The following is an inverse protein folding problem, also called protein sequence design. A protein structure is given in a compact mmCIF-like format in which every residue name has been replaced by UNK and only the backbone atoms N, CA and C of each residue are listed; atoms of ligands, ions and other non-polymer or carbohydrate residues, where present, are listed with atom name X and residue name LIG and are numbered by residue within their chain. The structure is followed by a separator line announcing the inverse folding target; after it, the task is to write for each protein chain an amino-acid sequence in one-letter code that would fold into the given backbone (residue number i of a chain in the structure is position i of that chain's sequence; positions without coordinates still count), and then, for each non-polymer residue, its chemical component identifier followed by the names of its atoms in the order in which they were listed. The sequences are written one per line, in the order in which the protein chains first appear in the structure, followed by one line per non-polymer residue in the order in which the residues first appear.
data_IF_022179925256
#
_entry.id   IF_022179925256
#
_cell.length_a   1.000
_cell.length_b   1.000
_cell.length_c   1.000
_cell.angle_alpha   90.00
_cell.angle_beta   90.00
_cell.angle_gamma   90.00
#
_symmetry.space_group_name_H-M   'P 1'
#
loop_
_entity.id
_entity.type
_entity.pdbx_description
1 polymer ?
#
# COMPACT_ATOMS: atom_id res chain seq x y z
N UNK A 1 -6.66 41.05 0.40
CA UNK A 1 -5.17 40.21 1.67
C UNK A 1 -6.71 39.76 2.29
N UNK A 2 -6.78 38.14 2.61
CA UNK A 2 -7.65 37.75 3.53
C UNK A 2 -6.94 37.00 4.74
N UNK A 3 -6.73 37.75 5.73
CA UNK A 3 -6.15 37.69 6.77
C UNK A 3 -6.23 36.15 7.62
N UNK A 4 -7.97 35.62 6.90
CA UNK A 4 -7.92 34.39 7.39
C UNK A 4 -7.18 33.04 7.41
N UNK A 5 -6.37 33.83 6.14
CA UNK A 5 -5.22 32.46 4.98
C UNK A 5 -4.20 32.33 5.79
N UNK A 6 -3.48 33.35 6.12
CA UNK A 6 -2.21 33.19 7.32
C UNK A 6 -2.61 32.30 8.54
N UNK A 7 -3.31 31.98 9.02
CA UNK A 7 -3.71 30.84 10.22
C UNK A 7 -4.19 29.45 9.80
N UNK A 8 -3.65 29.05 8.17
CA UNK A 8 -4.03 28.02 7.13
C UNK A 8 -2.80 26.94 7.79
N UNK A 9 -3.06 26.41 8.72
CA UNK A 9 -2.78 24.65 8.95
C UNK A 9 -2.66 23.33 8.12
N UNK A 10 -3.81 23.33 7.45
CA UNK A 10 -4.45 22.22 6.29
C UNK A 10 -4.45 22.79 4.77
N UNK A 11 -3.20 21.96 4.21
CA UNK A 11 -3.33 22.50 2.96
C UNK A 11 -3.27 21.07 2.09
N UNK A 12 -4.12 20.87 1.40
CA UNK A 12 -4.03 19.48 0.20
C UNK A 12 -4.18 20.60 -1.13
N UNK A 13 -3.36 20.18 -2.13
CA UNK A 13 -3.37 20.06 -3.53
C UNK A 13 -3.54 19.41 -4.14
N UNK A 14 -4.41 18.28 -3.49
CA UNK A 14 -5.10 17.31 -4.52
C UNK A 14 -6.08 16.68 -3.36
N UNK A 15 -7.43 16.40 -4.22
CA UNK A 15 -8.45 15.07 -3.44
C UNK A 15 -7.89 13.74 -3.65
N UNK A 16 -8.27 12.99 -2.73
CA UNK A 16 -8.06 11.80 -3.04
C UNK A 16 -9.54 11.11 -2.44
N UNK A 17 -10.46 11.80 -2.78
CA UNK A 17 -11.52 11.11 -2.44
C UNK A 17 -12.20 9.70 -2.81
N UNK A 18 -11.98 8.68 -1.77
CA UNK A 18 -12.09 7.37 -2.28
C UNK A 18 -14.03 7.16 -3.11
N UNK A 19 -14.87 8.18 -2.83
CA UNK A 19 -15.79 8.30 -3.42
C UNK A 19 -15.62 8.91 -4.52
N UNK A 20 -15.02 9.02 -5.58
CA UNK A 20 -14.87 10.55 -6.68
C UNK A 20 -14.94 9.13 -7.43
N UNK A 21 -15.98 8.68 -8.44
CA UNK A 21 -15.87 8.03 -9.54
C UNK A 21 -15.81 8.72 -10.65
N UNK A 22 -15.40 10.11 -10.58
CA UNK A 22 -14.69 10.92 -11.57
C UNK A 22 -13.26 10.72 -11.84
N UNK A 23 -12.77 10.05 -13.21
CA UNK A 23 -11.13 10.16 -13.26
C UNK A 23 -10.87 11.33 -12.98
N UNK A 24 -9.56 11.52 -12.40
CA UNK A 24 -8.82 12.66 -11.99
C UNK A 24 -8.36 12.99 -13.64
N UNK A 25 -7.59 14.23 -13.46
CA UNK A 25 -6.90 14.40 -15.57
C UNK A 25 -5.74 13.88 -15.21
N UNK A 26 -5.41 12.70 -16.04
CA UNK A 26 -4.16 11.80 -15.89
C UNK A 26 -2.62 12.79 -16.12
N UNK A 27 -3.15 14.04 -16.27
CA UNK A 27 -1.60 15.24 -16.38
C UNK A 27 -2.47 16.41 -16.28
N UNK A 28 -2.68 17.06 -14.89
CA UNK A 28 -3.40 18.15 -14.19
C UNK A 28 -2.48 19.09 -14.66
N UNK A 29 -2.49 20.53 -14.69
CA UNK A 29 -1.90 21.63 -14.93
C UNK A 29 -1.37 21.52 -13.15
N UNK A 30 -0.35 21.22 -12.97
CA UNK A 30 0.13 21.68 -11.24
C UNK A 30 1.15 22.49 -11.35
N UNK A 31 0.91 23.43 -10.25
CA UNK A 31 1.77 24.38 -10.25
C UNK A 31 3.11 24.51 -9.85
N UNK A 32 4.01 25.06 -10.68
CA UNK A 32 5.76 24.31 -10.21
C UNK A 32 6.08 24.09 -8.90
N UNK A 33 7.36 23.52 -8.71
CA UNK A 33 7.98 23.67 -7.87
C UNK A 33 8.57 24.63 -6.98
N UNK A 34 8.70 26.05 -8.14
CA UNK A 34 8.84 27.36 -7.96
C UNK A 34 7.52 27.73 -7.08
N UNK A 35 6.74 27.58 -7.64
CA UNK A 35 5.24 28.27 -7.43
C UNK A 35 4.91 27.92 -5.78
N UNK A 36 4.39 26.57 -6.07
CA UNK A 36 4.74 25.71 -4.46
C UNK A 36 5.63 25.86 -3.48
N UNK A 37 7.02 26.55 -3.96
CA UNK A 37 7.97 27.35 -2.71
C UNK A 37 7.37 28.36 -2.66
N UNK A 38 7.06 29.57 -3.22
CA UNK A 38 5.88 30.56 -2.69
C UNK A 38 4.89 30.33 -1.98
N UNK A 39 4.33 29.10 -2.15
CA UNK A 39 2.70 29.14 -1.05
C UNK A 39 3.43 28.70 0.21
N UNK A 40 4.53 27.53 0.14
CA UNK A 40 5.00 26.89 1.52
C UNK A 40 5.75 28.54 2.15
N UNK A 41 6.46 29.09 1.69
CA UNK A 41 7.18 30.71 2.28
C UNK A 41 5.25 31.32 2.88
N UNK A 42 4.56 31.31 2.52
CA UNK A 42 3.58 32.14 2.94
C UNK A 42 2.45 31.72 4.20
N UNK A 43 2.58 30.26 3.95
CA UNK A 43 2.02 29.79 5.07
C UNK A 43 2.87 29.07 5.68
N UNK A 44 3.01 29.65 7.02
CA UNK A 44 3.97 29.53 8.18
C UNK A 44 3.77 28.56 9.74
N UNK A 45 1.82 28.63 9.27
CA UNK A 45 1.18 27.80 10.58
C UNK A 45 0.55 26.27 9.74
N UNK A 46 1.42 26.04 8.53
CA UNK A 46 1.29 24.50 8.49
C UNK A 46 1.61 23.88 8.97
N UNK A 47 0.27 22.16 9.44
CA UNK A 47 0.49 21.24 10.19
C UNK A 47 0.75 20.18 9.49
N UNK A 48 -0.07 19.93 8.25
CA UNK A 48 -0.60 19.48 7.33
C UNK A 48 -0.34 19.40 5.95
N UNK A 49 0.21 18.98 5.27
CA UNK A 49 0.66 19.80 4.29
C UNK A 49 0.40 17.89 2.88
N UNK A 50 -0.56 18.18 1.51
CA UNK A 50 -0.47 17.56 0.24
C UNK A 50 -0.20 18.07 -0.29
N UNK A 51 1.22 17.36 -1.26
CA UNK A 51 1.25 17.98 -2.02
C UNK A 51 1.24 16.68 -3.21
N UNK A 52 1.69 17.14 -4.76
CA UNK A 52 1.73 16.07 -5.71
C UNK A 52 3.58 16.00 -6.03
N UNK A 53 4.11 14.76 -6.33
CA UNK A 53 5.74 14.87 -6.59
C UNK A 53 6.72 15.41 -7.59
N UNK A 54 5.84 16.48 -8.57
CA UNK A 54 6.48 17.18 -9.14
C UNK A 54 6.56 18.64 -8.94
N UNK A 55 5.80 18.87 -7.68
CA UNK A 55 5.54 20.05 -6.69
C UNK A 55 7.19 20.06 -5.90
N UNK A 56 7.54 18.83 -5.78
CA UNK A 56 8.74 18.81 -4.74
C UNK A 56 10.05 19.15 -5.30
N UNK A 57 10.77 20.04 -4.33
CA UNK A 57 11.71 20.09 -4.88
C UNK A 57 13.06 20.52 -3.21
N UNK A 58 14.36 20.21 -3.10
CA UNK A 58 15.05 20.49 -1.77
C UNK A 58 14.61 21.66 -1.04
N UNK A 59 15.18 22.90 -1.97
CA UNK A 59 13.94 23.89 -0.80
C UNK A 59 12.80 23.99 -0.49
N UNK A 60 11.84 23.22 -1.38
CA UNK A 60 10.40 23.23 -0.23
C UNK A 60 10.57 22.41 1.08
N UNK A 61 11.41 21.15 0.85
CA UNK A 61 11.68 20.66 2.49
C UNK A 61 12.58 20.78 3.55
N UNK A 62 13.69 21.93 3.12
CA UNK A 62 14.37 22.43 4.18
C UNK A 62 13.71 23.73 4.28
N UNK A 63 12.80 24.30 3.21
CA UNK A 63 11.75 25.89 3.85
C UNK A 63 10.53 24.75 5.08
N UNK A 64 10.03 23.78 4.63
CA UNK A 64 9.32 22.78 5.57
C UNK A 64 10.10 22.74 7.30
N UNK A 65 11.58 22.99 7.00
CA UNK A 65 12.69 22.45 7.95
C UNK A 65 12.65 23.91 8.89
N UNK A 66 12.25 24.96 8.59
CA UNK A 66 12.72 26.24 8.95
C UNK A 66 12.18 26.68 10.77
N UNK A 67 12.66 27.13 11.41
CA UNK A 67 12.69 27.41 12.78
C UNK A 67 11.38 28.73 12.98
N UNK A 68 11.08 29.29 11.89
CA UNK A 68 10.14 30.48 11.94
C UNK A 68 8.33 29.70 11.48
N UNK A 69 8.64 28.46 11.32
CA UNK A 69 7.20 28.14 11.31
C UNK A 69 7.00 26.87 11.90
N UNK A 70 5.69 26.93 11.88
CA UNK A 70 4.69 25.73 12.74
C UNK A 70 5.93 24.04 11.92
N UNK A 71 5.98 22.94 12.79
CA UNK A 71 6.23 22.08 12.87
C UNK A 71 5.02 21.24 12.39
N UNK A 72 5.82 20.47 11.01
CA UNK A 72 5.22 19.76 10.09
C UNK A 72 4.66 18.06 10.68
N UNK A 73 2.89 18.41 11.30
CA UNK A 73 2.81 16.99 11.70
C UNK A 73 2.51 15.79 10.62
N UNK A 74 1.78 15.82 9.64
CA UNK A 74 1.82 15.24 8.54
C UNK A 74 2.55 16.00 7.20
N UNK A 75 2.48 15.09 6.24
CA UNK A 75 3.12 15.12 4.69
C UNK A 75 2.91 14.02 4.04
N UNK A 76 1.93 14.11 3.57
CA UNK A 76 1.35 13.47 2.03
C UNK A 76 1.95 13.87 0.93
N UNK A 77 2.15 12.82 0.02
CA UNK A 77 2.73 12.34 -1.27
C UNK A 77 2.34 11.62 -2.10
N UNK A 78 1.49 12.64 -3.67
CA UNK A 78 0.92 11.95 -4.50
C UNK A 78 2.32 11.57 -5.23
N UNK A 79 2.44 10.57 -5.18
CA UNK A 79 3.31 10.09 -6.03
C UNK A 79 3.03 9.94 -8.21
N UNK A 80 3.21 10.90 -8.65
CA UNK A 80 2.66 11.08 -10.06
C UNK A 80 4.51 10.64 -10.32
N UNK A 81 3.95 10.14 -11.93
CA UNK A 81 5.06 9.47 -12.55
C UNK A 81 4.44 9.48 -14.11
N UNK A 82 4.87 9.65 -15.10
CA UNK A 82 4.41 9.48 -16.55
C UNK A 82 5.65 9.17 -17.51
N UNK A 83 5.48 7.91 -18.06
CA UNK A 83 6.51 7.72 -19.24
C UNK A 83 6.72 8.75 -20.56
N UNK A 84 5.92 9.35 -20.54
CA UNK A 84 5.84 10.62 -21.65
C UNK A 84 6.80 11.70 -20.80
N UNK A 85 7.10 11.95 -19.27
CA UNK A 85 7.63 12.52 -18.76
C UNK A 85 9.41 12.91 -19.24
N UNK A 86 9.72 11.68 -20.24
CA UNK A 86 10.88 11.76 -20.49
C UNK A 86 11.21 13.32 -21.66
N UNK A 87 9.78 13.73 -22.04
CA UNK A 87 9.63 14.60 -23.23
C UNK A 87 8.98 15.91 -22.48
N UNK A 88 8.59 15.71 -21.34
CA UNK A 88 7.43 16.85 -20.38
C UNK A 88 8.37 16.64 -19.06
N UNK A 89 8.81 18.19 -18.95
CA UNK A 89 9.56 18.33 -17.37
C UNK A 89 8.77 17.96 -16.06
N UNK A 90 7.54 18.17 -16.05
CA UNK A 90 6.16 18.30 -15.43
C UNK A 90 6.11 16.59 -14.27
N UNK A 91 6.97 15.53 -15.06
CA UNK A 91 6.48 14.55 -14.52
C UNK A 91 7.54 13.19 -13.64
N UNK A 92 8.36 13.52 -13.90
CA UNK A 92 9.80 13.00 -13.96
C UNK A 92 9.49 13.23 -11.74
N UNK A 93 10.21 12.54 -11.32
CA UNK A 93 9.97 12.09 -9.68
C UNK A 93 11.35 12.72 -9.23
N UNK A 94 11.16 14.30 -8.72
CA UNK A 94 12.37 14.69 -7.55
C UNK A 94 13.20 14.07 -6.96
N UNK A 95 14.31 14.18 -6.99
CA UNK A 95 15.76 13.68 -6.41
C UNK A 95 15.98 14.65 -5.15
N UNK A 96 14.95 14.49 -4.02
CA UNK A 96 15.14 15.17 -2.87
C UNK A 96 16.04 14.51 -2.00
N UNK A 97 17.58 15.08 -1.62
CA UNK A 97 18.78 14.84 -0.81
C UNK A 97 18.47 14.41 0.52
N UNK A 98 19.25 13.28 0.75
CA UNK A 98 18.98 13.04 2.43
C UNK A 98 19.41 14.06 3.33
N UNK A 99 19.80 14.83 2.85
CA UNK A 99 20.44 16.75 4.11
C UNK A 99 19.09 17.27 4.17
N UNK A 100 18.04 17.26 3.30
CA UNK A 100 16.97 18.28 3.16
C UNK A 100 15.93 17.17 4.12
N UNK A 101 15.97 16.05 3.77
CA UNK A 101 14.78 15.20 4.59
C UNK A 101 15.39 14.91 6.16
N UNK A 102 16.90 14.60 6.71
CA UNK A 102 17.40 14.92 7.63
C UNK A 102 16.63 16.16 8.60
N UNK A 103 17.21 17.45 7.93
CA UNK A 103 16.59 18.95 8.71
C UNK A 103 15.67 18.56 8.87
N UNK A 104 14.59 18.51 7.99
CA UNK A 104 13.00 18.44 7.97
C UNK A 104 12.68 16.78 9.70
N UNK A 105 13.21 15.90 9.55
CA UNK A 105 12.98 15.11 10.28
C UNK A 105 13.23 15.74 11.86
N UNK A 106 14.74 16.49 11.79
CA UNK A 106 15.01 16.76 13.24
C UNK A 106 14.32 18.36 13.35
N UNK A 107 14.01 18.64 12.66
CA UNK A 107 12.84 19.85 13.17
C UNK A 107 11.50 19.61 13.38
N UNK A 108 10.63 18.32 12.71
CA UNK A 108 9.50 17.97 13.37
C UNK A 108 9.95 16.65 13.53
N UNK A 109 10.71 15.84 14.64
CA UNK A 109 10.40 14.64 15.21
C UNK A 109 9.22 14.32 15.17
N UNK A 110 8.01 14.48 15.33
CA UNK A 110 6.60 13.71 15.11
C UNK A 110 6.19 13.22 13.74
N UNK A 111 6.69 14.14 12.54
CA UNK A 111 6.77 13.85 11.33
C UNK A 111 6.36 12.88 10.54
N UNK A 112 4.86 12.38 10.15
CA UNK A 112 4.13 11.07 9.58
C UNK A 112 4.50 11.46 8.30
N UNK A 113 5.06 10.86 7.28
CA UNK A 113 5.04 10.79 6.06
C UNK A 113 3.85 9.81 5.32
N UNK A 114 3.26 10.22 4.09
CA UNK A 114 2.37 9.23 3.70
C UNK A 114 2.46 9.32 2.30
N UNK A 115 3.04 8.26 1.78
CA UNK A 115 3.07 8.21 -0.38
C UNK A 115 2.01 7.21 -0.78
N UNK A 116 1.62 7.96 -1.71
CA UNK A 116 0.32 7.54 -2.39
C UNK A 116 0.50 7.14 -3.99
N UNK A 117 0.62 5.80 -4.56
CA UNK A 117 1.11 5.31 -5.75
C UNK A 117 -0.17 5.09 -6.41
N UNK A 118 -0.51 6.24 -7.33
CA UNK A 118 -1.07 5.76 -8.15
C UNK A 118 -1.55 4.65 -9.46
N UNK A 119 -0.31 4.58 -10.19
CA UNK A 119 0.11 4.03 -11.37
C UNK A 119 1.20 3.34 -11.25
N UNK A 120 1.78 2.49 -12.44
CA UNK A 120 3.02 1.70 -12.21
C UNK A 120 4.08 2.65 -12.42
N UNK A 121 5.17 2.50 -11.71
CA UNK A 121 6.32 3.55 -11.82
C UNK A 121 7.30 2.61 -11.57
N UNK A 122 8.41 2.63 -12.56
CA UNK A 122 9.71 2.19 -12.45
C UNK A 122 10.12 1.82 -11.32
N UNK A 123 10.75 0.79 -10.45
CA UNK A 123 11.34 0.58 -9.27
C UNK A 123 12.88 1.67 -9.13
N UNK A 124 13.51 2.36 -10.45
CA UNK A 124 14.42 2.95 -10.40
C UNK A 124 14.31 4.52 -9.88
N UNK A 125 12.56 4.65 -10.45
CA UNK A 125 12.12 5.75 -10.68
C UNK A 125 11.19 5.85 -8.62
N UNK A 126 11.03 4.93 -8.36
CA UNK A 126 10.35 4.66 -7.46
C UNK A 126 11.04 5.13 -6.09
N UNK A 127 12.20 4.41 -6.43
CA UNK A 127 13.53 4.64 -5.28
C UNK A 127 13.65 5.78 -4.69
N UNK A 128 13.85 6.31 -6.03
CA UNK A 128 14.10 8.37 -5.22
C UNK A 128 13.27 8.83 -4.47
N UNK A 129 12.01 8.39 -4.46
CA UNK A 129 11.62 8.90 -3.17
C UNK A 129 11.59 8.11 -1.87
N UNK A 130 11.91 6.61 -2.27
CA UNK A 130 12.27 5.78 -0.40
C UNK A 130 13.83 6.23 -0.18
N UNK A 131 14.02 7.50 0.09
CA UNK A 131 15.14 7.52 0.61
C UNK A 131 14.91 6.94 2.30
N UNK A 132 15.50 6.40 3.38
CA UNK A 132 15.85 5.68 4.25
C UNK A 132 15.62 6.86 5.47
N UNK A 133 16.09 7.96 5.30
CA UNK A 133 16.14 9.20 6.03
C UNK A 133 15.01 9.53 6.21
N UNK A 134 13.59 9.50 5.05
CA UNK A 134 11.96 10.09 5.38
C UNK A 134 11.42 9.11 6.34
N UNK A 135 11.03 9.55 7.51
CA UNK A 135 9.51 8.76 8.04
C UNK A 135 8.42 8.47 8.16
N UNK A 136 8.60 7.52 6.51
CA UNK A 136 7.46 7.06 5.88
C UNK A 136 6.45 6.04 7.05
N UNK A 137 5.20 6.28 6.90
CA UNK A 137 4.53 5.82 8.36
C UNK A 137 2.88 5.15 7.47
N UNK A 138 3.10 5.72 6.49
CA UNK A 138 2.14 5.26 5.20
C UNK A 138 2.20 4.99 4.01
N UNK A 139 2.55 3.75 3.33
CA UNK A 139 2.38 3.53 1.96
C UNK A 139 1.34 2.94 1.39
N UNK A 140 0.70 3.34 0.81
CA UNK A 140 -0.94 3.64 -0.09
C UNK A 140 -0.32 2.87 -1.96
N UNK A 141 -0.49 2.14 -2.20
CA UNK A 141 -0.34 1.58 -3.74
C UNK A 141 -1.89 1.65 -4.36
N UNK A 142 -2.35 2.21 -5.25
CA UNK A 142 -3.91 1.91 -5.74
C UNK A 142 -4.03 0.66 -6.69
N UNK A 143 -5.10 0.41 -7.07
CA UNK A 143 -5.30 -0.59 -8.18
C UNK A 143 -4.62 -0.76 -9.15
N UNK A 144 -4.36 0.52 -9.96
CA UNK A 144 -3.45 0.45 -11.17
C UNK A 144 -1.76 0.84 -10.78
N UNK A 145 -1.30 0.27 -9.71
CA UNK A 145 -0.20 0.59 -9.17
C UNK A 145 0.76 -0.88 -9.50
N UNK A 146 1.93 -1.22 -8.36
CA UNK A 146 2.51 -2.60 -8.90
C UNK A 146 3.28 -2.11 -7.49
N UNK A 147 2.56 -3.69 -6.72
CA UNK A 147 3.74 -3.92 -5.65
C UNK A 147 3.89 -5.38 -5.96
N UNK A 148 5.81 -5.56 -6.06
CA UNK A 148 6.57 -7.05 -6.09
C UNK A 148 6.68 -6.92 -4.99
N UNK A 149 7.95 -7.98 -4.93
CA UNK A 149 8.92 -8.13 -3.51
C UNK A 149 10.00 -7.43 -3.46
N UNK A 150 10.04 -6.93 -4.38
CA UNK A 150 11.96 -5.51 -4.57
C UNK A 150 11.13 -4.65 -3.79
N UNK A 151 10.50 -3.72 -3.77
CA UNK A 151 9.11 -3.00 -3.15
C UNK A 151 9.27 -3.40 -1.77
N UNK A 152 8.80 -4.19 -1.83
CA UNK A 152 8.25 -5.13 -0.20
C UNK A 152 9.46 -4.90 0.32
N UNK A 153 11.16 -5.81 0.26
CA UNK A 153 11.84 -5.84 1.02
C UNK A 153 12.77 -4.45 0.92
N UNK A 154 12.45 -3.51 -0.02
CA UNK A 154 12.97 -2.44 0.65
C UNK A 154 12.15 -1.27 0.98
N UNK A 155 10.97 -1.96 1.75
CA UNK A 155 10.18 -0.96 2.84
C UNK A 155 10.46 -1.91 4.10
N UNK A 156 10.75 -3.16 4.30
CA UNK A 156 11.11 -3.42 4.93
C UNK A 156 12.62 -3.06 5.66
N UNK A 157 13.42 -2.99 4.69
CA UNK A 157 14.98 -2.91 4.95
C UNK A 157 15.05 -1.26 5.78
N UNK A 158 14.23 -0.05 4.74
CA UNK A 158 14.35 1.16 5.56
C UNK A 158 13.45 1.47 5.93
N UNK A 159 12.18 1.10 6.74
CA UNK A 159 10.86 1.68 7.44
C UNK A 159 10.76 0.30 8.45
N UNK A 160 11.52 -0.37 8.49
CA UNK A 160 10.91 -1.10 9.77
C UNK A 160 10.47 -0.37 11.13
N UNK A 161 11.41 0.73 11.57
CA UNK A 161 10.99 1.64 12.75
C UNK A 161 10.09 2.32 12.46
N UNK A 162 9.45 3.04 11.21
CA UNK A 162 8.62 3.77 10.80
C UNK A 162 7.17 3.29 10.63
N UNK A 163 7.36 2.37 9.56
CA UNK A 163 6.26 2.01 9.27
C UNK A 163 4.97 1.94 9.59
N UNK A 164 3.52 2.25 9.88
CA UNK A 164 2.73 2.10 11.03
C UNK A 164 1.35 1.85 9.66
N UNK A 165 1.40 1.70 8.36
CA UNK A 165 0.19 1.36 7.19
C UNK A 165 1.19 1.36 6.36
N UNK A 166 0.14 0.00 5.54
CA UNK A 166 0.79 -0.89 4.18
C UNK A 166 -0.53 -0.89 4.06
N UNK A 167 -0.74 -0.07 2.45
CA UNK A 167 -2.03 -0.41 1.82
C UNK A 167 -1.85 -1.00 0.53
N UNK A 168 -2.03 -1.82 -0.07
CA UNK A 168 -2.45 -2.56 -1.62
C UNK A 168 -3.43 -3.00 -2.19
N UNK A 169 -3.69 -2.01 -3.02
CA UNK A 169 -4.94 -2.51 -4.04
C UNK A 169 -4.56 -2.58 -4.90
N UNK A 170 -4.11 -3.10 -5.68
CA UNK A 170 -3.70 -3.28 -6.92
C UNK A 170 -3.64 -5.06 -6.81
N UNK A 171 -3.24 -5.92 -8.25
CA UNK A 171 -3.60 -6.93 -8.59
C UNK A 171 -1.88 -7.85 -8.47
N UNK A 172 -1.30 -7.28 -7.30
CA UNK A 172 -0.32 -7.58 -7.01
C UNK A 172 -0.24 -9.58 -6.61
N UNK A 173 0.88 -10.43 -7.27
CA UNK A 173 1.52 -11.48 -6.95
C UNK A 173 2.67 -12.23 -6.20
N UNK A 174 2.73 -13.03 -5.71
CA UNK A 174 3.92 -13.79 -5.57
C UNK A 174 4.56 -12.67 -3.86
N UNK A 175 3.48 -12.00 -3.09
CA UNK A 175 4.50 -11.73 -2.26
C UNK A 175 4.21 -12.33 -1.18
N UNK A 176 3.39 -13.34 -0.86
CA UNK A 176 3.31 -13.80 0.46
C UNK A 176 5.05 -13.95 1.74
N UNK A 177 5.98 -14.39 1.52
CA UNK A 177 6.87 -14.51 1.99
C UNK A 177 7.36 -13.22 2.02
N UNK A 178 7.06 -11.77 1.11
CA UNK A 178 7.37 -10.88 1.68
C UNK A 178 6.58 -9.75 2.58
N UNK A 179 5.28 -10.36 2.52
CA UNK A 179 4.42 -9.78 3.54
C UNK A 179 4.27 -10.56 4.79
N UNK A 180 4.78 -11.69 5.20
CA UNK A 180 5.42 -12.16 6.47
C UNK A 180 6.37 -11.74 6.86
N UNK A 181 7.59 -11.19 6.15
CA UNK A 181 8.32 -10.49 6.55
C UNK A 181 8.35 -8.68 6.70
N UNK A 182 7.44 -8.31 6.15
CA UNK A 182 6.80 -7.35 6.59
C UNK A 182 6.23 -7.21 8.28
N UNK A 183 5.01 -7.83 8.47
CA UNK A 183 4.72 -8.28 9.93
C UNK A 183 5.51 -8.48 10.64
N UNK A 184 6.55 -9.11 10.38
CA UNK A 184 7.69 -9.40 11.78
C UNK A 184 8.64 -8.95 11.70
N UNK A 185 9.24 -7.53 10.55
CA UNK A 185 10.04 -6.84 10.82
C UNK A 185 9.80 -5.46 11.33
N UNK A 186 8.47 -4.73 10.74
CA UNK A 186 7.72 -3.57 10.98
C UNK A 186 6.65 -3.66 11.88
N UNK A 187 7.82 -2.99 12.90
CA UNK A 187 7.45 -3.21 14.71
C UNK A 187 6.33 -2.15 14.90
N UNK A 188 5.54 -1.51 14.18
CA UNK A 188 4.73 -0.32 14.36
C UNK A 188 3.59 -0.24 13.26
N UNK A 189 4.12 -1.62 12.50
CA UNK A 189 3.06 -1.84 11.64
C UNK A 189 1.38 -2.33 12.09
N UNK A 190 0.92 -1.71 11.97
CA UNK A 190 -0.99 -1.23 12.44
C UNK A 190 -2.06 -1.81 11.92
N UNK A 191 -1.82 -1.26 10.34
CA UNK A 191 -2.52 -1.40 9.40
C UNK A 191 -2.09 -2.29 8.11
N UNK A 192 -3.01 -3.15 7.76
CA UNK A 192 -2.78 -3.89 6.37
C UNK A 192 -3.53 -4.28 5.92
N UNK A 193 -3.84 -3.20 4.66
CA UNK A 193 -4.85 -4.09 3.43
C UNK A 193 -4.43 -4.68 2.27
N UNK A 194 -4.58 -5.38 1.97
CA UNK A 194 -4.09 -6.62 0.59
C UNK A 194 -5.00 -6.99 -0.28
N UNK A 195 -5.30 -6.37 -1.55
CA UNK A 195 -6.14 -6.78 -2.14
C UNK A 195 -5.19 -7.52 -3.62
N UNK A 196 -4.12 -7.89 -3.36
CA UNK A 196 -3.35 -8.90 -4.24
C UNK A 196 -3.67 -10.31 -4.22
N UNK A 197 -3.31 -11.08 -4.90
CA UNK A 197 -3.09 -12.20 -5.15
C UNK A 197 -2.68 -13.01 -3.50
N UNK A 198 -3.13 -13.76 -2.74
CA UNK A 198 -2.41 -13.95 -1.85
C UNK A 198 -3.09 -15.45 -0.96
N UNK A 199 -2.35 -16.78 -0.54
CA UNK A 199 -2.23 -17.94 -0.17
C UNK A 199 -3.13 -17.71 1.47
N UNK A 200 -4.13 -18.66 1.91
CA UNK A 200 -4.98 -18.53 2.95
C UNK A 200 -3.65 -18.98 4.45
N UNK A 201 -2.92 -19.92 4.08
CA UNK A 201 -1.65 -20.15 5.04
C UNK A 201 -0.61 -19.03 5.04
N UNK A 202 -0.94 -17.65 4.60
CA UNK A 202 -0.38 -16.44 4.43
C UNK A 202 -0.47 -16.10 5.37
N UNK A 203 -1.93 -15.79 5.37
CA UNK A 203 -2.92 -14.45 6.09
C UNK A 203 -2.58 -15.35 7.60
N UNK A 204 -2.94 -16.61 8.13
CA UNK A 204 -2.78 -17.06 9.08
C UNK A 204 -1.16 -16.54 9.79
N UNK A 205 -0.42 -17.33 9.10
CA UNK A 205 1.04 -16.63 9.76
C UNK A 205 1.17 -15.32 9.92
N UNK A 206 0.57 -14.63 9.11
CA UNK A 206 0.90 -13.15 9.29
C UNK A 206 0.10 -12.53 10.83
N UNK A 207 -1.24 -13.72 11.21
CA UNK A 207 -1.83 -13.16 12.09
C UNK A 207 -1.53 -13.71 13.25
N UNK A 208 -0.87 -15.11 13.16
CA UNK A 208 0.07 -15.75 13.95
C UNK A 208 1.41 -14.64 14.75
N UNK A 209 2.12 -14.10 13.83
CA UNK A 209 3.08 -13.52 13.65
C UNK A 209 2.59 -12.09 14.75
N UNK A 210 1.67 -11.36 14.30
CA UNK A 210 1.27 -10.32 14.80
C UNK A 210 0.63 -10.14 16.22
N UNK A 211 0.03 -11.90 16.67
CA UNK A 211 -0.18 -12.07 18.10
C UNK A 211 1.16 -12.24 18.65
N UNK A 212 1.84 -12.73 18.37
CA UNK A 212 3.37 -13.21 19.12
C UNK A 212 3.81 -11.40 19.30
N UNK A 213 4.26 -10.35 18.22
CA UNK A 213 4.63 -9.60 18.48
C UNK A 213 3.73 -8.70 19.65
N UNK A 214 2.74 -8.94 19.98
CA UNK A 214 1.75 -8.09 20.48
C UNK A 214 1.22 -6.97 19.90
N UNK A 215 1.10 -6.99 18.85
CA UNK A 215 1.11 -5.81 18.03
C UNK A 215 -0.52 -5.65 17.90
N UNK A 216 -1.42 -4.23 18.18
CA UNK A 216 -2.52 -4.17 18.46
C UNK A 216 -2.76 -3.17 16.87
N UNK A 217 -3.60 -4.34 16.18
CA UNK A 217 -4.12 -4.03 14.55
C UNK A 217 -5.28 -2.53 14.77
N UNK A 218 -5.53 -2.04 14.18
CA UNK A 218 -6.27 -1.43 13.98
C UNK A 218 -7.14 -1.59 12.54
N UNK A 219 -6.17 -2.11 11.48
CA UNK A 219 -7.01 -2.77 10.26
C UNK A 219 -6.33 -4.10 9.69
N UNK A 220 -6.79 -5.23 9.42
CA UNK A 220 -6.54 -6.04 8.61
C UNK A 220 -6.66 -7.02 7.90
N UNK A 221 -7.08 -6.45 6.38
CA UNK A 221 -7.82 -6.61 5.29
C UNK A 221 -7.41 -6.95 4.15
N UNK A 222 -8.28 -8.15 3.95
CA UNK A 222 -8.10 -9.15 2.30
C UNK A 222 -9.37 -8.83 1.24
N UNK A 223 -9.27 -9.19 0.22
CA UNK A 223 -10.67 -10.01 -0.49
C UNK A 223 -10.50 -10.99 -0.65
N UNK A 224 -11.81 -11.46 -0.22
CA UNK A 224 -12.04 -12.72 -0.61
C UNK A 224 -11.89 -13.18 -1.71
N UNK A 225 -12.42 -12.78 -2.73
CA UNK A 225 -11.77 -13.48 -3.86
C UNK A 225 -10.54 -13.59 -4.60
N UNK A 226 -9.45 -13.14 -3.68
CA UNK A 226 -8.24 -13.24 -3.98
C UNK A 226 -7.36 -14.30 -3.29
N UNK A 227 -8.13 -14.47 -2.49
CA UNK A 227 -7.26 -16.00 -1.34
C UNK A 227 -6.93 -17.08 -1.94
N UNK A 228 -6.09 -17.59 -2.58
CA UNK A 228 -6.07 -19.46 -2.88
C UNK A 228 -5.99 -20.07 -1.77
N UNK A 229 -6.88 -20.81 -1.60
CA UNK A 229 -6.88 -22.08 -0.94
C UNK A 229 -6.58 -23.55 -1.26
N UNK A 230 -6.66 -23.43 -2.88
CA UNK A 230 -5.61 -24.77 -3.36
C UNK A 230 -4.08 -24.74 -3.05
N UNK A 231 -3.21 -25.33 -3.12
CA UNK A 231 -1.79 -24.86 -3.86
C UNK A 231 -1.89 -25.24 -5.06
N UNK A 232 -2.16 -23.73 -6.26
CA UNK A 232 -2.20 -23.77 -7.55
C UNK A 232 -0.94 -24.61 -8.36
N UNK A 233 -0.12 -25.56 -7.49
CA UNK A 233 0.69 -25.99 -7.75
C UNK A 233 0.35 -27.56 -7.77
N UNK A 234 -0.74 -28.01 -8.38
CA UNK A 234 -1.34 -29.54 -8.85
C UNK A 234 -1.19 -29.27 -10.63
N UNK A 235 0.83 -30.24 -10.62
CA UNK A 235 0.73 -31.03 -9.85
C UNK A 235 0.13 -32.59 -9.23
N UNK A 236 -1.15 -32.47 -10.57
CA UNK A 236 -1.59 -33.67 -10.47
C UNK A 236 -2.06 -34.14 -12.10
N UNK A 237 -1.41 -34.89 -12.63
CA UNK A 237 -1.08 -35.35 -14.00
C UNK A 237 -2.04 -36.02 -13.62
N UNK A 238 -3.27 -35.76 -13.62
CA UNK A 238 -4.71 -36.10 -14.46
C UNK A 238 -4.93 -35.71 -15.87
N UNK A 239 -4.59 -36.57 -16.32
CA UNK A 239 -4.70 -36.02 -17.90
C UNK A 239 -6.64 -35.63 -18.08
N UNK A 240 -6.55 -34.77 -18.85
CA UNK A 240 -7.46 -33.96 -19.09
C UNK A 240 -8.37 -34.50 -20.14
N UNK A 241 -8.30 -35.59 -20.58
CA UNK A 241 -8.89 -36.82 -21.18
C UNK A 241 -10.30 -37.32 -20.72
N UNK A 242 -10.62 -37.28 -19.13
CA UNK A 242 -11.27 -38.02 -18.81
C UNK A 242 -12.54 -36.90 -18.34
N UNK A 243 -13.44 -36.91 -19.45
CA UNK A 243 -14.63 -36.21 -19.49
C UNK A 243 -15.96 -36.79 -18.69
N UNK A 244 -16.05 -38.46 -18.50
CA UNK A 244 -16.75 -38.49 -17.76
C UNK A 244 -16.10 -39.88 -17.25
N UNK A 245 -16.60 -39.95 -15.47
CA UNK A 245 -16.67 -40.87 -14.97
C UNK A 245 -17.63 -41.57 -14.63
N UNK A 246 -17.74 -42.93 -13.97
CA UNK A 246 -18.78 -43.99 -13.37
C UNK A 246 -18.87 -43.79 -11.87
N UNK A 247 -19.94 -43.12 -10.98
CA UNK A 247 -19.73 -43.59 -10.16
C UNK A 247 -20.07 -45.40 -9.56
N UNK A 248 -18.83 -45.51 -8.50
CA UNK A 248 -19.67 -47.36 -8.25
C UNK A 248 -20.27 -47.70 -7.27
N UNK A 249 -20.53 -46.53 -6.43
CA UNK A 249 -21.79 -46.80 -5.64
C UNK A 249 -23.21 -47.10 -6.19
N UNK A 250 -23.31 -45.17 -6.90
CA UNK A 250 -24.57 -44.92 -7.23
C UNK A 250 -24.91 -45.50 -9.07
N UNK A 251 -23.97 -46.79 -9.67
CA UNK A 251 -23.73 -46.59 -11.09
C UNK A 251 -24.11 -45.30 -12.27
N UNK A 252 -23.99 -44.24 -11.69
CA UNK A 252 -24.72 -42.58 -12.41
C UNK A 252 -23.36 -42.74 -12.93
N UNK A 253 -23.32 -42.27 -14.10
CA UNK A 253 -22.13 -41.45 -14.83
C UNK A 253 -21.96 -39.40 -14.81
N UNK A 254 -20.94 -39.12 -14.50
CA UNK A 254 -21.01 -37.80 -14.06
C UNK A 254 -19.71 -37.43 -15.07
N UNK A 255 -19.91 -36.05 -15.37
CA UNK A 255 -18.60 -35.53 -15.91
C UNK A 255 -17.60 -34.81 -14.85
N UNK A 256 -16.65 -35.63 -14.58
CA UNK A 256 -15.42 -34.99 -13.83
C UNK A 256 -15.36 -34.00 -13.18
N UNK A 257 -14.84 -32.85 -14.63
CA UNK A 257 -15.18 -31.55 -14.69
C UNK A 257 -16.04 -30.80 -13.52
N UNK A 258 -17.47 -31.27 -12.98
CA UNK A 258 -18.75 -31.22 -12.41
C UNK A 258 -18.26 -31.05 -11.49
N UNK A 259 -18.36 -32.68 -10.99
CA UNK A 259 -18.08 -33.45 -9.86
C UNK A 259 -16.61 -32.42 -9.05
N UNK A 260 -15.49 -32.64 -9.29
CA UNK A 260 -14.23 -31.62 -9.16
C UNK A 260 -14.64 -30.16 -9.00
N UNK A 261 -15.40 -29.65 -9.83
CA UNK A 261 -15.76 -27.99 -9.53
C UNK A 261 -16.74 -28.37 -8.24
N UNK A 262 -17.81 -28.87 -7.66
CA UNK A 262 -18.25 -29.02 -6.70
C UNK A 262 -17.62 -29.10 -5.24
N UNK A 263 -16.67 -30.17 -5.52
CA UNK A 263 -16.04 -30.85 -4.61
C UNK A 263 -14.94 -29.49 -4.01
N UNK A 264 -14.29 -28.88 -5.06
CA UNK A 264 -13.75 -27.57 -5.00
C UNK A 264 -14.00 -26.67 -4.05
N UNK A 265 -15.49 -26.25 -4.50
CA UNK A 265 -16.17 -25.22 -3.62
C UNK A 265 -16.67 -25.48 -2.05
N UNK A 266 -17.10 -26.81 -1.76
CA UNK A 266 -17.21 -26.92 -0.48
C UNK A 266 -15.54 -27.23 -0.06
N UNK A 267 -14.83 -27.75 0.00
CA UNK A 267 -13.50 -27.48 0.28
C UNK A 267 -12.83 -26.39 0.39
N UNK A 268 -12.99 -25.19 -0.49
CA UNK A 268 -12.47 -24.03 -0.84
C UNK A 268 -13.65 -23.39 0.90
N UNK A 269 -14.57 -23.36 0.38
CA UNK A 269 -15.48 -22.87 2.02
C UNK A 269 -14.68 -23.68 3.23
N UNK A 270 -15.09 -24.64 3.08
CA UNK A 270 -14.26 -25.49 4.43
C UNK A 270 -12.90 -24.77 4.98
N UNK A 271 -12.12 -24.26 3.96
CA UNK A 271 -10.81 -23.89 4.53
C UNK A 271 -10.76 -22.84 4.58
N UNK A 272 -11.39 -21.87 3.61
CA UNK A 272 -11.95 -20.52 4.19
C UNK A 272 -12.43 -20.03 6.09
N UNK A 273 -13.52 -20.78 5.81
CA UNK A 273 -14.07 -21.18 7.43
C UNK A 273 -13.00 -21.02 8.25
N UNK A 274 -12.65 -22.16 8.44
CA UNK A 274 -11.06 -22.33 9.00
C UNK A 274 -9.70 -21.70 9.24
N UNK A 275 -9.34 -20.77 8.17
CA UNK A 275 -8.72 -19.59 7.95
C UNK A 275 -9.56 -18.37 9.07
N UNK A 276 -10.86 -18.07 8.47
CA UNK A 276 -11.32 -17.42 9.46
C UNK A 276 -11.56 -17.35 10.99
N UNK A 277 -11.80 -18.49 11.19
CA UNK A 277 -12.03 -18.52 12.56
C UNK A 277 -10.06 -18.79 13.10
N UNK A 278 -9.08 -19.34 12.75
CA UNK A 278 -7.76 -19.15 13.12
C UNK A 278 -7.41 -18.09 13.30
N UNK A 279 -7.67 -16.99 12.23
CA UNK A 279 -7.61 -15.72 12.34
C UNK A 279 -7.99 -15.15 13.21
N UNK A 280 -9.20 -15.14 13.34
CA UNK A 280 -9.87 -14.79 14.46
C UNK A 280 -9.71 -14.50 15.90
N UNK A 281 -9.16 -16.15 15.86
CA UNK A 281 -8.42 -16.53 17.31
C UNK A 281 -7.43 -15.97 17.62
N UNK A 282 -6.45 -15.68 16.52
CA UNK A 282 -5.31 -15.02 16.89
C UNK A 282 -5.22 -13.68 17.00
N UNK A 283 -6.25 -12.71 16.31
CA UNK A 283 -6.00 -11.40 16.24
C UNK A 283 -6.80 -11.38 17.80
N UNK A 284 -8.12 -12.07 18.29
CA UNK A 284 -8.70 -11.78 19.37
C UNK A 284 -9.62 -11.28 19.29
N UNK A 285 -10.38 -11.00 17.84
CA UNK A 285 -11.70 -10.85 17.22
C UNK A 285 -12.32 -11.00 16.66
N UNK A 286 -13.56 -10.84 16.09
CA UNK A 286 -14.33 -11.34 14.67
C UNK A 286 -13.60 -10.52 13.54
N UNK A 287 -12.34 -11.86 12.78
CA UNK A 287 -12.57 -11.04 11.29
C UNK A 287 -13.15 -11.72 10.51
N UNK A 288 -13.31 -11.24 9.19
CA UNK A 288 -13.52 -11.66 8.11
C UNK A 288 -13.22 -11.07 6.90
N UNK A 289 -12.77 -11.78 5.74
CA UNK A 289 -12.70 -11.10 4.75
C UNK A 289 -13.82 -10.33 3.96
N UNK A 290 -13.08 -8.95 2.93
CA UNK A 290 -13.98 -8.16 2.62
C UNK A 290 -14.46 -8.84 1.18
N UNK A 291 -15.89 -8.95 0.53
CA UNK A 291 -16.60 -9.12 -0.61
C UNK A 291 -15.88 -8.75 -1.72
#
# INVERSE_FOLDING_TARGET
KNDKIKCLQYLSIFSVEAECESWTERNPKLPSADTTLKLVLHFTNLTHLSLRSPMLNNEIILELSSKKRSRLCYFQILIVYSRDSIFQEGYKLPEISSNSWKALKMSSPELQVEYLVLTRIPQEQLSLMLAPEVPLSSLRILQYGKCDQELMENLIDKYKHSLEKFICLCDSTDCDQALIKLVMNCTRLQHIVYHGNIHQRTIVKMAEAIKKAGVKLSCFEFKEKNIQTVNSASEDGRDDDVVVAKDAEEDEYYLVGLRSWHQDEDEHRHILSLMIENVSHALGYRWQPVT
#
